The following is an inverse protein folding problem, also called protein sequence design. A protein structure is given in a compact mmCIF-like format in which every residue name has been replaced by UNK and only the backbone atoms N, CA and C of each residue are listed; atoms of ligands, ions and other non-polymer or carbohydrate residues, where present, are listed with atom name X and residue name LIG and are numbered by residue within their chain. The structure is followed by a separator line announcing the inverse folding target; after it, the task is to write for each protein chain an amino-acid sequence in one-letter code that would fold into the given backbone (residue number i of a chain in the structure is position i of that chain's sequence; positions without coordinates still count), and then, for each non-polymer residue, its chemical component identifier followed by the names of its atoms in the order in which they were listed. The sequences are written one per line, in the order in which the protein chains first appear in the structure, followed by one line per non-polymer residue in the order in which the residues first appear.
data_IF_600385926610
#
_entry.id   IF_600385926610
#
_cell.length_a   1.000
_cell.length_b   1.000
_cell.length_c   1.000
_cell.angle_alpha   90.00
_cell.angle_beta   90.00
_cell.angle_gamma   90.00
#
_symmetry.space_group_name_H-M   'P 1'
#
loop_
_entity.id
_entity.type
_entity.pdbx_description
1 polymer ?
#
# COMPACT_ATOMS: atom_id res chain seq x y z
N UNK A 1 -24.30 18.01 20.17
CA UNK A 1 -25.53 17.68 20.22
C UNK A 1 -26.08 18.73 21.29
N UNK A 2 -27.38 18.93 21.18
CA UNK A 2 -28.31 20.07 22.40
C UNK A 2 -28.29 18.51 23.71
N UNK A 3 -28.53 19.11 24.73
CA UNK A 3 -28.64 18.33 25.89
C UNK A 3 -29.81 17.29 25.81
N UNK A 4 -29.87 16.20 26.09
CA UNK A 4 -30.61 14.97 25.66
C UNK A 4 -30.94 14.48 26.71
N UNK A 5 -32.17 14.32 27.59
CA UNK A 5 -32.44 14.10 28.41
C UNK A 5 -32.09 12.43 28.56
N UNK A 6 -31.28 11.78 29.72
CA UNK A 6 -31.56 10.15 30.19
C UNK A 6 -32.63 9.60 30.68
N UNK A 7 -33.61 10.37 31.39
CA UNK A 7 -35.05 9.32 32.13
C UNK A 7 -34.46 9.20 33.29
N UNK A 8 -33.92 10.18 33.94
CA UNK A 8 -33.31 10.33 35.32
C UNK A 8 -33.05 11.87 35.83
N UNK A 9 -34.69 12.02 36.89
CA UNK A 9 -34.07 12.99 37.37
C UNK A 9 -33.87 14.44 37.11
N UNK A 10 -34.57 14.87 35.79
CA UNK A 10 -34.27 15.86 34.66
C UNK A 10 -32.83 15.69 34.19
N UNK A 11 -31.69 14.95 34.28
CA UNK A 11 -30.33 14.64 33.69
C UNK A 11 -30.39 14.64 32.32
N UNK A 12 -29.97 15.33 32.02
CA UNK A 12 -29.83 15.71 29.87
C UNK A 12 -28.12 15.46 29.88
N UNK A 13 -27.79 15.37 28.69
CA UNK A 13 -26.47 14.84 28.19
C UNK A 13 -26.20 15.92 27.21
N UNK A 14 -25.01 15.95 26.80
CA UNK A 14 -24.82 16.57 25.87
C UNK A 14 -23.51 16.15 25.47
N UNK A 15 -22.92 16.08 23.66
CA UNK A 15 -21.59 15.69 23.57
C UNK A 15 -20.82 16.31 22.68
N UNK A 16 -19.63 17.10 22.77
CA UNK A 16 -18.82 17.91 21.99
C UNK A 16 -17.09 17.07 21.45
N UNK A 17 -17.29 17.60 20.77
CA UNK A 17 -15.77 17.58 20.30
C UNK A 17 -15.26 18.52 19.89
N UNK A 18 -14.60 19.47 20.55
CA UNK A 18 -13.26 20.57 20.14
C UNK A 18 -12.13 20.31 20.23
N UNK A 19 -11.01 20.69 18.76
CA UNK A 19 -9.35 20.35 18.83
C UNK A 19 -8.94 18.89 19.33
N UNK A 20 -9.68 17.86 19.27
CA UNK A 20 -8.90 16.47 19.81
C UNK A 20 -9.57 16.62 21.16
N UNK A 21 -10.37 16.89 21.81
CA UNK A 21 -10.86 16.71 23.46
C UNK A 21 -12.30 16.73 23.24
N UNK A 22 -12.55 15.26 23.78
CA UNK A 22 -14.28 15.07 23.44
C UNK A 22 -14.51 15.43 25.29
N UNK A 23 -15.83 16.01 24.62
CA UNK A 23 -16.69 16.46 26.11
C UNK A 23 -18.07 15.64 26.28
N UNK A 24 -18.29 15.32 27.18
CA UNK A 24 -19.79 14.88 27.57
C UNK A 24 -20.34 16.16 29.14
N UNK A 25 -21.29 17.31 28.39
CA UNK A 25 -21.76 17.85 29.50
C UNK A 25 -22.72 17.51 30.08
N UNK A 26 -22.94 17.67 31.45
CA UNK A 26 -24.07 16.60 32.37
C UNK A 26 -24.84 18.01 32.54
N UNK A 27 -25.88 17.59 33.02
CA UNK A 27 -26.78 19.47 33.15
C UNK A 27 -27.77 18.56 33.89
N UNK A 28 -28.79 19.33 34.52
CA UNK A 28 -29.71 19.14 35.46
C UNK A 28 -30.89 19.95 35.53
N UNK A 29 -31.87 20.36 34.89
CA UNK A 29 -33.12 21.21 34.67
C UNK A 29 -32.23 22.33 33.81
N UNK A 30 -31.42 22.15 32.41
CA UNK A 30 -30.76 22.79 31.52
C UNK A 30 -29.45 23.46 32.34
N UNK A 31 -29.50 23.72 33.66
CA UNK A 31 -27.96 23.72 34.14
C UNK A 31 -27.47 23.04 33.95
N UNK A 32 -25.82 23.57 33.52
CA UNK A 32 -24.71 22.24 33.11
C UNK A 32 -23.68 22.24 34.79
N UNK A 33 -23.73 21.12 35.03
CA UNK A 33 -23.57 20.64 36.67
C UNK A 33 -21.65 20.19 36.62
N UNK A 34 -21.43 19.35 35.73
CA UNK A 34 -19.92 19.17 35.47
C UNK A 34 -20.06 18.77 33.93
N UNK A 35 -18.50 18.34 33.76
CA UNK A 35 -17.98 18.07 32.76
C UNK A 35 -17.13 16.61 32.25
N UNK A 36 -17.47 15.78 31.71
CA UNK A 36 -16.41 14.93 31.50
C UNK A 36 -15.70 15.16 30.36
N UNK A 37 -14.12 15.29 30.60
CA UNK A 37 -13.37 15.88 29.04
C UNK A 37 -12.51 14.23 28.96
N UNK A 38 -12.53 13.76 28.23
CA UNK A 38 -11.63 12.69 27.10
C UNK A 38 -10.73 12.63 26.09
N UNK A 39 -9.64 12.15 25.58
CA UNK A 39 -9.19 12.43 24.55
C UNK A 39 -9.80 11.35 23.55
N UNK A 40 -10.11 10.14 24.08
CA UNK A 40 -10.90 8.96 23.78
C UNK A 40 -12.67 9.28 23.59
N UNK A 41 -12.99 8.88 22.21
CA UNK A 41 -14.37 8.99 22.00
C UNK A 41 -15.47 8.41 22.90
N UNK A 42 -16.51 9.04 23.70
CA UNK A 42 -16.86 8.44 24.98
C UNK A 42 -17.96 7.44 24.57
N UNK A 43 -18.54 7.27 23.32
CA UNK A 43 -19.42 6.41 22.89
C UNK A 43 -18.79 5.02 22.30
N UNK A 44 -17.82 5.18 22.62
CA UNK A 44 -16.78 3.51 22.32
C UNK A 44 -15.68 3.31 23.51
N UNK A 45 -15.92 4.20 24.73
CA UNK A 45 -14.68 4.31 25.21
C UNK A 45 -15.66 3.70 26.59
N UNK A 46 -14.71 2.75 26.92
CA UNK A 46 -15.29 1.31 27.65
C UNK A 46 -15.29 2.23 29.57
N UNK A 47 -16.26 2.00 30.16
CA UNK A 47 -16.06 3.16 31.77
C UNK A 47 -16.64 4.19 31.37
N UNK A 48 -17.12 4.82 30.59
CA UNK A 48 -17.53 5.97 30.29
C UNK A 48 -19.05 6.32 31.35
N UNK A 49 -20.12 5.65 30.99
CA UNK A 49 -21.03 5.50 31.72
C UNK A 49 -21.15 5.71 33.19
N UNK A 50 -19.71 4.80 33.45
CA UNK A 50 -19.45 4.66 34.81
C UNK A 50 -19.16 6.10 35.46
N UNK A 51 -17.75 6.60 34.97
CA UNK A 51 -17.92 8.36 35.20
C UNK A 51 -18.47 9.15 35.28
N UNK A 52 -19.39 9.17 34.06
CA UNK A 52 -20.52 9.91 34.50
C UNK A 52 -21.78 9.66 35.84
N UNK A 53 -21.37 8.19 35.79
CA UNK A 53 -22.72 8.19 37.54
C UNK A 53 -21.80 8.20 38.45
N UNK A 54 -20.40 8.20 38.47
CA UNK A 54 -19.77 8.73 39.58
C UNK A 54 -19.70 9.85 39.95
N UNK A 55 -19.55 11.10 38.78
CA UNK A 55 -19.95 12.44 38.87
C UNK A 55 -21.30 12.77 39.37
N UNK A 56 -22.47 12.36 38.71
CA UNK A 56 -23.64 12.37 39.00
C UNK A 56 -23.56 12.53 40.88
N UNK A 57 -23.56 11.07 41.24
CA UNK A 57 -23.33 10.74 42.65
C UNK A 57 -22.68 11.59 43.45
N UNK A 58 -21.30 12.09 43.38
CA UNK A 58 -20.84 13.22 44.00
C UNK A 58 -21.30 14.20 43.80
N UNK A 59 -22.21 15.04 43.28
CA UNK A 59 -22.62 16.58 43.25
C UNK A 59 -24.49 15.80 43.76
N UNK A 60 -24.83 15.02 43.55
CA UNK A 60 -26.10 13.98 43.94
C UNK A 60 -26.45 12.82 44.90
N UNK A 61 -26.13 12.87 45.98
CA UNK A 61 -25.78 11.76 46.52
C UNK A 61 -27.11 10.63 47.02
N UNK A 62 -28.11 11.55 46.89
CA UNK A 62 -29.68 10.60 46.99
C UNK A 62 -29.74 9.74 45.70
N UNK A 63 -29.10 9.87 44.65
CA UNK A 63 -29.26 9.53 42.93
C UNK A 63 -28.78 8.13 43.00
N UNK A 64 -29.30 7.36 42.61
CA UNK A 64 -29.29 5.43 42.14
C UNK A 64 -27.72 5.42 41.37
N UNK A 65 -26.61 5.46 41.72
CA UNK A 65 -25.48 5.07 40.68
C UNK A 65 -25.48 4.42 39.99
N UNK A 66 -25.94 3.12 40.06
CA UNK A 66 -26.51 1.92 39.28
C UNK A 66 -27.50 2.42 38.10
N UNK A 67 -28.42 2.90 38.79
CA UNK A 67 -29.93 3.70 37.50
C UNK A 67 -28.80 5.10 36.54
N UNK A 68 -28.53 5.41 37.01
CA UNK A 68 -27.49 7.06 36.24
C UNK A 68 -26.62 5.95 35.56
N UNK A 69 -26.11 4.85 35.66
CA UNK A 69 -24.82 4.32 34.78
C UNK A 69 -25.45 4.11 33.77
N UNK A 70 -27.02 2.81 34.58
CA UNK A 70 -27.80 2.47 32.83
C UNK A 70 -28.43 3.01 31.98
N UNK A 71 -28.64 4.36 32.63
CA UNK A 71 -29.27 5.27 31.84
C UNK A 71 -28.59 6.29 30.78
N UNK A 72 -27.02 5.76 31.41
CA UNK A 72 -25.94 6.33 30.57
C UNK A 72 -25.89 5.56 29.41
N UNK A 73 -25.29 4.75 29.43
CA UNK A 73 -25.26 3.07 29.17
C UNK A 73 -26.60 3.13 27.44
N UNK A 74 -27.73 3.45 28.00
CA UNK A 74 -28.49 3.37 27.16
C UNK A 74 -28.89 4.49 26.11
N UNK A 75 -28.34 5.68 26.33
CA UNK A 75 -27.94 6.92 26.01
C UNK A 75 -26.81 7.07 24.46
N UNK A 76 -25.90 6.45 25.48
CA UNK A 76 -24.55 6.00 24.05
C UNK A 76 -25.20 4.80 23.58
N UNK A 77 -25.90 3.77 23.65
CA UNK A 77 -26.69 3.03 22.38
C UNK A 77 -27.56 3.55 21.70
N UNK A 78 -28.64 4.31 22.24
CA UNK A 78 -29.13 4.91 21.23
C UNK A 78 -28.68 6.37 20.19
N UNK A 79 -27.87 6.83 20.88
CA UNK A 79 -27.24 7.49 20.08
C UNK A 79 -26.22 7.19 19.03
N UNK A 80 -25.44 5.63 18.96
CA UNK A 80 -24.40 4.88 18.32
C UNK A 80 -25.66 4.41 16.83
N UNK A 81 -26.81 3.93 17.64
CA UNK A 81 -27.99 3.93 16.60
C UNK A 81 -28.97 5.11 15.97
N UNK A 82 -28.79 5.98 16.26
CA UNK A 82 -29.01 7.02 15.71
C UNK A 82 -28.15 8.07 14.94
N UNK A 83 -26.86 7.97 15.05
CA UNK A 83 -25.83 8.97 14.51
C UNK A 83 -24.54 8.67 13.79
N UNK A 84 -24.99 8.44 12.37
CA UNK A 84 -24.05 7.96 11.84
C UNK A 84 -22.49 8.95 11.81
N UNK A 85 -22.40 10.32 12.44
CA UNK A 85 -21.57 11.21 12.61
C UNK A 85 -20.17 10.50 13.65
N UNK A 86 -20.41 9.29 14.41
CA UNK A 86 -19.16 9.15 14.90
C UNK A 86 -18.28 7.97 14.30
N UNK A 87 -18.84 7.55 13.40
CA UNK A 87 -18.08 7.09 11.81
C UNK A 87 -17.64 7.95 11.47
N UNK A 88 -17.83 9.63 11.27
CA UNK A 88 -17.01 10.67 10.67
C UNK A 88 -16.09 10.94 11.03
N UNK A 89 -15.96 10.73 13.09
CA UNK A 89 -14.05 11.02 13.48
C UNK A 89 -13.55 10.66 12.50
N UNK A 90 -13.33 9.42 12.18
CA UNK A 90 -11.87 8.39 11.99
C UNK A 90 -11.62 8.39 10.43
N UNK A 91 -13.18 9.29 9.76
CA UNK A 91 -13.30 9.10 8.00
C UNK A 91 -12.97 10.62 7.96
N UNK A 92 -13.17 11.45 8.61
CA UNK A 92 -12.76 12.91 8.41
C UNK A 92 -11.44 13.56 8.73
N UNK A 93 -10.91 12.34 10.07
CA UNK A 93 -9.51 12.73 10.46
C UNK A 93 -8.46 12.29 9.10
N UNK A 94 -8.83 10.98 8.37
CA UNK A 94 -7.89 10.70 7.67
C UNK A 94 -8.47 11.72 6.57
N UNK A 95 -9.37 11.55 5.68
CA UNK A 95 -10.02 12.32 4.30
C UNK A 95 -9.31 13.95 4.42
N UNK A 96 -9.55 14.57 5.82
CA UNK A 96 -9.44 15.77 5.93
C UNK A 96 -7.83 15.83 6.08
N UNK A 97 -6.72 15.11 6.70
CA UNK A 97 -5.19 15.12 6.57
C UNK A 97 -5.04 14.78 4.81
N UNK A 98 -5.38 14.14 4.19
CA UNK A 98 -5.04 13.62 2.57
C UNK A 98 -4.64 14.85 1.88
N UNK A 99 -3.41 14.75 1.59
CA UNK A 99 -2.88 16.23 0.59
C UNK A 99 -2.76 15.46 -1.04
N UNK A 100 -2.59 14.17 -0.97
CA UNK A 100 -2.57 13.65 -2.18
C UNK A 100 -2.59 12.10 -2.13
N UNK A 101 -2.98 11.30 -3.54
CA UNK A 101 -3.08 9.69 -3.00
C UNK A 101 -2.12 9.23 -4.27
N UNK A 102 -1.16 8.63 -4.62
CA UNK A 102 -0.58 8.41 -5.56
C UNK A 102 -0.75 6.62 -5.25
N UNK A 103 -1.16 6.59 -7.21
CA UNK A 103 -0.54 5.01 -6.99
C UNK A 103 0.91 4.90 -7.76
N UNK A 104 1.59 3.84 -7.28
CA UNK A 104 2.65 3.67 -7.70
C UNK A 104 2.64 2.40 -8.62
N UNK A 105 3.17 2.98 -9.41
CA UNK A 105 2.84 1.51 -10.86
C UNK A 105 3.57 0.54 -10.57
N UNK A 106 3.86 0.02 -9.35
CA UNK A 106 5.30 -1.32 -9.07
C UNK A 106 4.51 -2.38 -9.57
N UNK A 107 5.69 -3.42 -9.45
CA UNK A 107 4.72 -4.81 -9.44
C UNK A 107 4.98 -5.50 -8.07
N UNK A 108 3.99 -5.39 -6.83
CA UNK A 108 2.66 -5.09 -7.38
C UNK A 108 2.49 -3.68 -7.06
N UNK A 109 1.52 -3.19 -7.44
CA UNK A 109 1.14 -1.83 -7.03
C UNK A 109 1.24 -1.27 -5.79
N UNK A 110 1.53 -0.10 -5.10
CA UNK A 110 1.19 0.33 -4.03
C UNK A 110 0.39 2.06 -4.01
N UNK A 111 -0.20 1.82 -3.11
CA UNK A 111 -0.80 3.35 -2.68
C UNK A 111 -0.06 3.60 -1.80
N UNK A 112 0.51 5.23 -1.65
CA UNK A 112 1.09 6.61 -1.11
C UNK A 112 -0.26 7.08 -0.85
N UNK A 113 -0.44 7.37 0.64
CA UNK A 113 -1.16 8.45 1.19
C UNK A 113 -0.19 9.02 1.80
N UNK A 114 -0.11 10.59 1.16
CA UNK A 114 0.59 11.80 1.63
C UNK A 114 -0.53 12.39 2.59
N UNK A 115 -0.09 12.90 3.82
CA UNK A 115 -0.91 13.78 4.59
C UNK A 115 -0.15 15.06 4.68
N UNK A 116 -0.65 15.69 5.52
CA UNK A 116 -0.95 17.47 5.39
C UNK A 116 0.55 17.89 6.16
N UNK A 117 1.19 17.12 7.21
CA UNK A 117 2.69 17.07 7.84
C UNK A 117 3.18 16.89 7.33
N UNK A 118 3.17 16.34 6.11
CA UNK A 118 4.48 15.80 5.16
C UNK A 118 4.38 14.01 4.96
N UNK A 119 4.26 13.66 6.13
CA UNK A 119 3.99 12.13 6.65
C UNK A 119 2.78 11.32 5.62
N UNK A 120 3.49 9.90 5.59
CA UNK A 120 2.40 9.24 4.37
C UNK A 120 2.49 7.27 5.17
N UNK A 121 1.23 7.01 4.54
CA UNK A 121 0.96 6.11 4.88
C UNK A 121 0.72 5.19 3.52
N UNK A 122 1.41 3.78 3.88
CA UNK A 122 1.59 3.18 2.43
C UNK A 122 0.73 1.77 2.23
N UNK A 123 -0.54 1.73 1.57
CA UNK A 123 -0.67 0.37 1.22
C UNK A 123 -0.63 -0.35 0.18
N UNK A 124 -0.52 -1.78 0.71
CA UNK A 124 -0.48 -2.78 -0.70
C UNK A 124 -1.82 -2.90 -1.15
N UNK A 125 -2.27 -3.74 -2.15
CA UNK A 125 -3.23 -3.81 -3.45
C UNK A 125 -4.38 -4.80 -2.20
N UNK A 126 -3.09 -5.97 -1.05
CA UNK A 126 -3.48 -6.86 -0.56
C UNK A 126 -4.23 -5.93 0.80
N UNK A 127 -3.76 -4.86 1.35
CA UNK A 127 -4.08 -4.15 2.78
C UNK A 127 -5.68 -4.01 2.39
N UNK A 128 -5.31 -3.00 0.99
CA UNK A 128 -7.12 -2.20 0.66
C UNK A 128 -8.36 -3.56 0.27
N UNK A 129 -7.27 -4.85 -0.11
CA UNK A 129 -9.02 -5.57 -0.49
C UNK A 129 -9.05 -6.22 0.75
N UNK A 130 -8.10 -6.24 1.66
CA UNK A 130 -8.79 -7.36 3.15
C UNK A 130 -9.28 -6.81 4.01
N UNK A 131 -9.51 -5.24 3.94
CA UNK A 131 -10.65 -4.03 4.66
C UNK A 131 -10.16 -4.81 5.92
N UNK A 132 -8.54 -4.94 6.32
CA UNK A 132 -8.31 -5.07 7.93
C UNK A 132 -7.97 -3.51 8.81
N UNK A 133 -9.32 -3.55 9.83
CA UNK A 133 -9.08 -2.09 10.64
C UNK A 133 -7.31 -1.79 11.14
N UNK A 134 -7.27 -3.01 11.62
CA UNK A 134 -5.84 -3.06 12.31
C UNK A 134 -5.08 -2.91 11.58
N UNK A 135 -4.83 -2.72 9.85
CA UNK A 135 -4.00 -2.35 9.21
C UNK A 135 -3.72 -0.37 8.81
N UNK A 136 -5.15 -0.21 8.62
CA UNK A 136 -5.33 1.08 9.13
C UNK A 136 -5.27 1.84 10.11
N UNK A 137 -5.14 1.73 10.94
CA UNK A 137 -4.71 1.85 12.65
C UNK A 137 -3.65 1.76 12.96
N UNK A 138 -2.96 0.50 12.57
CA UNK A 138 -1.57 1.21 13.29
C UNK A 138 -0.80 1.84 12.55
N UNK A 139 -0.63 1.93 11.21
CA UNK A 139 -0.28 3.08 10.17
C UNK A 139 -0.20 4.55 10.65
N UNK A 140 -1.72 4.78 11.01
CA UNK A 140 -2.13 6.29 11.13
C UNK A 140 -1.93 6.47 13.20
N UNK A 141 -1.51 5.29 13.82
CA UNK A 141 -0.30 5.31 15.08
C UNK A 141 1.10 5.78 14.61
N UNK A 142 1.39 5.40 13.79
CA UNK A 142 2.61 5.26 13.43
C UNK A 142 3.62 6.67 13.23
N UNK A 143 1.92 7.13 12.34
CA UNK A 143 2.57 8.14 12.07
C UNK A 143 1.99 9.72 12.68
N UNK A 144 0.36 9.38 13.23
CA UNK A 144 -0.14 10.35 13.91
C UNK A 144 0.41 10.65 15.73
N UNK A 145 0.76 9.42 16.34
CA UNK A 145 1.44 9.12 17.67
C UNK A 145 -0.26 9.10 18.36
N UNK A 146 -1.39 9.18 17.79
CA UNK A 146 -2.62 9.11 18.46
C UNK A 146 -3.36 8.24 17.73
N UNK A 147 -4.23 7.29 18.30
CA UNK A 147 -5.58 6.62 17.97
C UNK A 147 -6.34 6.97 17.35
N UNK A 148 -6.59 6.43 16.05
CA UNK A 148 -7.50 6.88 14.82
C UNK A 148 -8.93 5.56 15.22
N UNK A 149 -8.94 4.39 16.11
CA UNK A 149 -9.89 3.69 16.58
C UNK A 149 -10.99 3.10 14.95
N UNK A 150 -10.48 3.41 13.79
CA UNK A 150 -11.02 3.09 13.11
C UNK A 150 -11.90 1.34 13.04
N UNK A 151 -13.10 1.18 12.65
CA UNK A 151 -13.99 0.02 12.11
C UNK A 151 -13.66 -0.34 10.63
N UNK A 152 -14.14 -1.53 10.44
CA UNK A 152 -14.66 -2.20 8.88
C UNK A 152 -14.90 -1.68 8.33
N UNK A 153 -15.83 -0.81 8.56
CA UNK A 153 -16.63 0.03 7.84
C UNK A 153 -15.94 1.44 7.73
N UNK A 154 -15.45 1.92 8.38
CA UNK A 154 -14.87 3.40 8.24
C UNK A 154 -13.14 2.82 7.51
N UNK A 155 -12.60 1.89 7.47
CA UNK A 155 -11.75 1.39 6.50
C UNK A 155 -11.89 1.58 5.22
N UNK A 156 -13.66 1.02 4.97
CA UNK A 156 -13.61 0.55 3.92
C UNK A 156 -14.02 2.14 3.07
N UNK A 157 -14.82 3.33 3.87
CA UNK A 157 -15.17 4.47 3.24
C UNK A 157 -14.08 5.42 3.05
N UNK A 158 -12.52 4.60 3.78
CA UNK A 158 -11.70 5.87 3.09
C UNK A 158 -11.06 4.76 1.78
N UNK A 159 -10.84 3.55 1.99
CA UNK A 159 -10.15 3.15 0.83
C UNK A 159 -10.88 2.94 -0.46
N UNK A 160 -12.65 3.49 -0.50
CA UNK A 160 -13.10 3.85 -1.18
C UNK A 160 -12.84 5.41 -1.94
N UNK A 161 -12.38 6.28 -1.15
CA UNK A 161 -12.15 7.39 -1.28
C UNK A 161 -10.78 7.41 -1.91
N UNK A 162 -10.08 6.43 -1.16
CA UNK A 162 -8.20 6.72 -1.39
C UNK A 162 -8.56 6.48 -2.81
N UNK A 163 -9.31 4.99 -3.20
CA UNK A 163 -8.94 4.65 -4.59
C UNK A 163 -9.95 5.27 -5.53
N UNK A 164 -10.52 6.47 -5.97
CA UNK A 164 -11.30 7.26 -6.35
C UNK A 164 -10.51 8.41 -6.64
N UNK A 165 -9.34 9.30 -5.61
CA UNK A 165 -8.41 10.82 -5.70
C UNK A 165 -7.46 9.87 -6.15
N UNK A 166 -6.53 8.59 -6.35
CA UNK A 166 -5.73 8.05 -6.36
C UNK A 166 -5.07 8.48 -7.92
N UNK A 167 -4.09 8.98 -7.59
CA UNK A 167 -3.52 9.47 -9.33
C UNK A 167 -2.08 8.40 -9.61
N UNK A 168 -2.24 7.73 -10.91
CA UNK A 168 -1.01 6.62 -11.18
C UNK A 168 -0.15 7.45 -11.24
N UNK A 169 1.11 7.32 -10.96
CA UNK A 169 2.75 7.99 -10.74
C UNK A 169 3.71 6.39 -11.23
N UNK A 170 4.80 6.89 -11.80
CA UNK A 170 5.86 6.16 -11.41
C UNK A 170 6.60 5.86 -10.35
N UNK A 171 7.45 4.70 -9.76
CA UNK A 171 7.88 4.63 -8.20
C UNK A 171 9.01 4.75 -8.67
N UNK A 172 9.41 5.72 -7.05
CA UNK A 172 10.82 5.74 -6.90
C UNK A 172 12.02 4.84 -7.12
N UNK A 173 11.54 4.41 -7.38
CA UNK A 173 12.72 2.58 -7.84
C UNK A 173 12.36 1.95 -8.67
N UNK A 174 12.61 1.40 -8.76
CA UNK A 174 12.67 0.12 -10.04
C UNK A 174 11.01 -0.51 -9.94
N UNK A 175 10.27 0.09 -11.07
CA UNK A 175 9.24 -0.93 -10.86
C UNK A 175 8.25 -2.12 -11.02
N UNK A 176 9.81 -2.98 -10.94
CA UNK A 176 9.52 -4.75 -10.99
C UNK A 176 10.81 -5.07 -10.27
N UNK A 177 10.73 -5.62 -9.18
CA UNK A 177 11.82 -7.12 -8.78
C UNK A 177 12.36 -7.12 -9.82
N UNK A 178 11.83 -7.71 -10.93
CA UNK A 178 12.57 -8.29 -12.24
C UNK A 178 13.54 -7.28 -12.82
N UNK A 179 13.48 -6.18 -12.82
CA UNK A 179 14.31 -4.99 -13.62
C UNK A 179 15.60 -5.18 -13.02
N UNK A 180 15.91 -5.37 -11.70
CA UNK A 180 17.38 -5.47 -11.41
C UNK A 180 17.48 -7.20 -11.99
N UNK A 181 16.67 -7.89 -12.07
CA UNK A 181 16.69 -9.44 -12.62
C UNK A 181 17.61 -9.31 -13.71
N UNK A 182 16.81 -8.72 -14.57
CA UNK A 182 17.40 -8.10 -16.17
C UNK A 182 18.29 -7.80 -16.41
N UNK A 183 18.94 -6.71 -15.70
CA UNK A 183 20.09 -5.72 -15.66
C UNK A 183 21.38 -6.91 -15.08
N UNK A 184 20.94 -7.78 -14.51
CA UNK A 184 22.04 -8.48 -14.22
C UNK A 184 22.26 -10.05 -15.45
N UNK A 185 21.10 -10.15 -15.90
CA UNK A 185 21.07 -11.03 -17.13
C UNK A 185 21.79 -10.41 -18.30
N UNK A 186 21.40 -9.07 -18.85
CA UNK A 186 22.09 -8.28 -19.44
C UNK A 186 23.40 -7.97 -19.20
N UNK A 187 23.85 -8.01 -17.96
CA UNK A 187 25.59 -8.00 -17.65
C UNK A 187 26.15 -9.19 -17.70
N UNK A 188 25.34 -10.02 -17.62
CA UNK A 188 26.50 -11.39 -17.40
C UNK A 188 26.21 -12.27 -18.91
N UNK A 189 25.57 -11.42 -20.48
CA UNK A 189 25.61 -11.82 -21.58
C UNK A 189 26.48 -11.25 -22.25
N UNK A 190 26.68 -9.89 -21.69
CA UNK A 190 27.15 -8.51 -22.63
C UNK A 190 28.43 -9.39 -22.60
N UNK A 191 29.56 -9.65 -21.89
CA UNK A 191 31.03 -10.63 -22.40
C UNK A 191 30.79 -11.26 -23.14
N UNK A 192 29.62 -12.30 -23.25
CA UNK A 192 29.39 -13.95 -24.44
C UNK A 192 29.92 -13.46 -25.73
N UNK A 193 30.57 -14.35 -26.21
CA UNK A 193 30.55 -14.03 -27.75
C UNK A 193 29.33 -14.55 -28.53
N UNK A 194 28.95 -13.61 -29.05
CA UNK A 194 27.56 -14.18 -29.85
C UNK A 194 27.89 -15.33 -31.11
N UNK A 195 27.85 -16.15 -31.26
CA UNK A 195 27.80 -17.39 -32.07
C UNK A 195 26.60 -17.60 -32.64
N UNK A 196 26.47 -17.58 -34.37
CA UNK A 196 24.92 -17.86 -35.24
C UNK A 196 24.80 -19.17 -35.49
N UNK A 197 25.83 -20.33 -34.71
CA UNK A 197 24.97 -21.60 -34.42
C UNK A 197 24.42 -22.17 -33.50
N UNK A 198 23.85 -23.14 -33.09
CA UNK A 198 23.94 -23.65 -32.31
C UNK A 198 24.31 -24.22 -31.18
N UNK A 199 25.84 -24.44 -31.53
CA UNK A 199 26.70 -24.88 -30.83
C UNK A 199 27.35 -23.95 -29.76
N UNK A 200 26.86 -22.79 -29.95
CA UNK A 200 27.17 -21.20 -28.72
C UNK A 200 26.52 -21.66 -27.83
N UNK A 201 25.40 -22.34 -27.81
CA UNK A 201 24.76 -22.79 -26.62
C UNK A 201 25.43 -23.66 -25.39
N UNK A 202 26.32 -24.47 -26.40
CA UNK A 202 26.64 -25.52 -25.42
C UNK A 202 28.20 -24.72 -25.03
N UNK A 203 28.88 -24.20 -25.92
CA UNK A 203 30.06 -23.81 -25.29
C UNK A 203 29.76 -22.14 -24.41
N UNK A 204 29.46 -21.29 -24.78
CA UNK A 204 28.65 -20.11 -24.00
C UNK A 204 27.39 -19.76 -23.71
N UNK A 205 26.41 -20.90 -23.77
CA UNK A 205 24.94 -20.44 -23.36
C UNK A 205 24.10 -19.81 -24.20
N UNK A 206 24.73 -18.72 -25.09
CA UNK A 206 24.03 -18.19 -25.62
C UNK A 206 24.14 -18.59 -27.57
N UNK A 207 23.16 -18.62 -28.56
CA UNK A 207 23.53 -18.21 -29.42
C UNK A 207 22.57 -17.35 -30.46
N UNK A 208 22.49 -16.88 -31.71
CA UNK A 208 21.60 -15.89 -32.56
C UNK A 208 21.53 -16.54 -33.80
N UNK A 209 20.09 -17.28 -33.84
CA UNK A 209 18.90 -18.35 -34.43
C UNK A 209 19.07 -16.86 -36.08
N UNK A 210 19.17 -17.36 -37.00
CA UNK A 210 19.14 -17.22 -38.33
C UNK A 210 18.09 -16.30 -38.35
N UNK A 211 16.57 -16.62 -37.84
CA UNK A 211 15.45 -15.67 -37.83
C UNK A 211 15.42 -14.59 -36.62
N UNK A 212 16.60 -14.47 -36.14
CA UNK A 212 17.05 -12.98 -35.19
C UNK A 212 16.46 -13.31 -34.13
N UNK A 213 16.52 -14.33 -33.55
CA UNK A 213 16.15 -14.44 -31.94
C UNK A 213 17.65 -15.33 -31.43
N UNK A 214 17.71 -14.15 -30.09
CA UNK A 214 19.28 -14.53 -29.36
C UNK A 214 18.19 -15.88 -28.52
N UNK A 215 18.91 -17.18 -28.64
CA UNK A 215 18.78 -18.02 -27.49
C UNK A 215 19.52 -17.91 -26.49
N UNK A 216 19.00 -17.89 -25.03
CA UNK A 216 19.59 -18.33 -23.85
C UNK A 216 19.57 -19.07 -22.97
N UNK A 217 20.13 -19.87 -22.44
CA UNK A 217 19.93 -21.16 -21.94
C UNK A 217 19.39 -20.97 -20.73
N UNK A 218 18.57 -22.40 -19.90
CA UNK A 218 17.76 -21.56 -18.93
C UNK A 218 18.42 -21.68 -17.88
N UNK A 219 19.44 -22.85 -17.35
CA UNK A 219 20.61 -22.48 -16.42
C UNK A 219 21.27 -21.20 -16.61
N UNK A 220 21.50 -20.54 -17.55
CA UNK A 220 21.96 -19.00 -16.85
C UNK A 220 20.66 -18.39 -16.44
N UNK A 221 19.93 -18.00 -17.06
CA UNK A 221 18.46 -17.72 -16.62
C UNK A 221 17.89 -17.73 -15.20
N UNK A 222 18.17 -19.09 -14.95
CA UNK A 222 17.82 -19.79 -13.66
C UNK A 222 19.15 -19.08 -12.53
N UNK A 223 20.11 -19.06 -13.05
CA UNK A 223 21.44 -18.96 -11.69
C UNK A 223 21.34 -17.06 -11.72
N UNK A 224 20.89 -16.08 -12.33
CA UNK A 224 20.50 -14.86 -12.54
C UNK A 224 19.10 -14.88 -11.70
N UNK A 225 18.43 -15.51 -11.42
CA UNK A 225 17.24 -15.55 -10.40
C UNK A 225 17.40 -15.65 -9.38
N UNK A 226 18.30 -16.82 -9.05
CA UNK A 226 18.81 -17.28 -7.56
C UNK A 226 19.64 -16.09 -7.18
N UNK A 227 20.21 -15.47 -7.78
CA UNK A 227 21.63 -14.51 -7.57
C UNK A 227 20.55 -13.09 -7.35
N UNK A 228 19.72 -12.87 -7.67
CA UNK A 228 18.30 -11.57 -7.33
C UNK A 228 17.93 -11.90 -6.18
N UNK A 229 17.86 -13.08 -5.57
CA UNK A 229 16.95 -13.59 -4.55
C UNK A 229 15.17 -14.13 -4.96
N UNK A 230 15.09 -14.10 -5.91
CA UNK A 230 14.35 -14.29 -6.49
C UNK A 230 14.41 -16.14 -6.94
N UNK A 231 12.15 -16.42 -6.76
CA UNK A 231 12.88 -18.25 -6.44
C UNK A 231 12.71 -18.15 -8.42
N UNK A 232 13.60 -19.46 -8.71
CA UNK A 232 13.39 -19.75 -10.23
C UNK A 232 12.59 -20.50 -10.62
N UNK A 233 11.88 -20.87 -10.44
CA UNK A 233 10.43 -21.99 -10.38
C UNK A 233 9.32 -20.76 -10.28
N UNK A 234 9.34 -19.44 -10.12
CA UNK A 234 8.25 -18.35 -10.35
C UNK A 234 8.39 -17.97 -11.66
N UNK A 235 7.07 -18.61 -12.58
CA UNK A 235 6.94 -17.55 -13.37
C UNK A 235 6.81 -16.25 -14.00
N UNK A 236 7.24 -15.44 -12.91
CA UNK A 236 7.10 -13.93 -12.85
C UNK A 236 8.65 -13.28 -13.43
N UNK A 237 9.26 -13.76 -13.73
CA UNK A 237 10.32 -13.63 -14.78
C UNK A 237 10.29 -13.44 -16.02
N UNK A 238 9.32 -14.93 -16.32
CA UNK A 238 8.71 -14.80 -17.81
C UNK A 238 7.50 -14.03 -18.69
N UNK A 239 6.73 -14.01 -17.49
CA UNK A 239 5.63 -13.37 -17.56
C UNK A 239 6.56 -11.38 -18.06
N UNK A 240 7.34 -10.48 -17.02
CA UNK A 240 7.70 -9.62 -16.82
C UNK A 240 8.38 -9.12 -17.94
N UNK A 241 9.30 -10.51 -19.13
CA UNK A 241 10.22 -10.25 -19.97
C UNK A 241 9.01 -10.15 -21.25
N UNK A 242 8.14 -11.45 -20.92
CA UNK A 242 6.86 -10.81 -21.92
C UNK A 242 5.98 -9.87 -22.19
N UNK A 243 5.96 -9.32 -20.89
CA UNK A 243 5.46 -7.72 -21.14
C UNK A 243 6.28 -6.39 -21.76
N UNK A 244 7.39 -6.50 -21.10
CA UNK A 244 8.30 -5.90 -21.65
C UNK A 244 8.64 -5.80 -23.21
N UNK A 245 8.46 -6.95 -23.91
CA UNK A 245 8.56 -7.26 -25.62
C UNK A 245 10.07 -8.38 -25.49
N UNK A 246 10.48 -8.33 -24.32
CA UNK A 246 11.59 -9.21 -24.51
C UNK A 246 11.87 -10.62 -24.97
N UNK A 247 11.12 -11.38 -24.02
CA UNK A 247 10.69 -12.62 -24.73
C UNK A 247 9.81 -13.40 -25.54
N UNK A 248 10.54 -13.35 -26.56
CA UNK A 248 9.99 -13.98 -27.95
C UNK A 248 9.36 -15.24 -27.98
N UNK A 249 9.85 -16.60 -27.22
CA UNK A 249 10.01 -17.93 -27.22
C UNK A 249 10.03 -18.14 -25.93
N UNK A 250 9.37 -18.84 -25.17
CA UNK A 250 9.19 -19.35 -23.60
C UNK A 250 10.35 -20.88 -23.76
N UNK A 251 10.79 -20.88 -22.76
CA UNK A 251 11.92 -22.05 -22.55
C UNK A 251 11.23 -23.53 -23.11
N UNK A 252 11.98 -23.74 -23.76
CA UNK A 252 11.66 -24.95 -24.70
C UNK A 252 13.14 -25.74 -25.12
N UNK A 253 13.27 -27.04 -25.10
CA UNK A 253 13.81 -27.97 -25.52
C UNK A 253 14.78 -27.83 -26.84
N UNK A 254 15.80 -27.54 -27.09
CA UNK A 254 16.67 -26.94 -28.71
C UNK A 254 17.51 -28.39 -28.54
N UNK A 255 17.66 -28.85 -29.79
CA UNK A 255 18.26 -29.84 -30.57
C UNK A 255 19.85 -29.42 -30.82
N UNK A 256 21.05 -29.69 -30.45
CA UNK A 256 22.32 -28.94 -30.91
C UNK A 256 23.24 -30.35 -31.66
N UNK A 257 23.26 -29.78 -32.77
CA UNK A 257 24.24 -30.41 -33.76
C UNK A 257 25.64 -31.38 -33.02
N UNK A 258 25.29 -32.69 -33.32
CA UNK A 258 26.56 -33.44 -32.50
C UNK A 258 26.32 -33.45 -30.94
N UNK A 259 25.38 -33.45 -30.24
CA UNK A 259 24.89 -33.74 -29.26
C UNK A 259 23.62 -34.74 -28.68
N UNK A 260 24.10 -35.42 -27.91
CA UNK A 260 22.91 -36.29 -27.26
C UNK A 260 21.69 -35.29 -26.09
N UNK A 261 22.34 -34.81 -25.38
CA UNK A 261 21.39 -33.86 -24.69
C UNK A 261 20.81 -32.62 -24.78
N UNK A 262 19.12 -32.44 -24.93
CA UNK A 262 18.92 -31.35 -25.04
C UNK A 262 18.97 -30.46 -24.27
N UNK A 263 19.06 -28.95 -24.72
CA UNK A 263 18.91 -27.99 -23.99
C UNK A 263 18.11 -27.31 -23.89
N UNK A 264 17.77 -26.67 -22.78
CA UNK A 264 16.68 -25.75 -22.70
C UNK A 264 16.91 -24.52 -22.92
N UNK A 265 16.59 -23.58 -23.80
CA UNK A 265 16.70 -22.39 -23.80
C UNK A 265 15.73 -21.35 -24.20
N UNK A 266 15.48 -19.96 -23.45
CA UNK A 266 14.46 -19.29 -23.94
C UNK A 266 15.05 -18.36 -24.92
N UNK A 267 13.99 -18.33 -25.87
CA UNK A 267 14.05 -16.96 -27.34
C UNK A 267 13.89 -15.89 -26.97
N UNK A 268 14.74 -14.83 -26.91
CA UNK A 268 14.53 -13.31 -26.84
C UNK A 268 15.16 -12.28 -27.67
N UNK A 269 14.42 -11.09 -27.51
CA UNK A 269 15.11 -9.87 -28.81
C UNK A 269 17.00 -9.74 -28.85
N UNK A 270 17.80 -9.55 -29.37
CA UNK A 270 18.68 -9.89 -29.72
C UNK A 270 19.62 -8.39 -28.45
N UNK A 271 18.18 -7.49 -28.79
CA UNK A 271 18.86 -6.02 -28.51
C UNK A 271 19.14 -6.12 -26.80
N UNK A 272 18.69 -7.09 -25.95
CA UNK A 272 19.35 -7.51 -24.39
C UNK A 272 20.97 -7.54 -24.36
N UNK A 273 21.37 -7.93 -25.29
CA UNK A 273 22.74 -7.49 -25.30
C UNK A 273 23.62 -6.03 -25.33
N UNK A 274 22.81 -5.25 -25.85
CA UNK A 274 23.33 -3.84 -26.33
C UNK A 274 23.02 -3.18 -25.29
N UNK A 275 24.21 -2.89 -24.66
CA UNK A 275 23.63 -1.56 -23.67
C UNK A 275 24.70 -0.18 -25.02
N UNK A 276 23.93 0.87 -24.49
CA UNK A 276 24.68 2.08 -25.19
C UNK A 276 24.00 2.64 -26.48
N UNK A 277 22.64 2.94 -26.94
CA UNK A 277 22.11 4.50 -27.59
C UNK A 277 22.72 5.86 -26.69
N UNK A 278 24.18 5.67 -26.97
CA UNK A 278 24.64 7.35 -27.11
C UNK A 278 26.05 7.07 -27.03
N UNK A 279 26.90 7.49 -27.86
CA UNK A 279 28.37 7.48 -27.92
C UNK A 279 28.78 7.49 -29.32
N UNK A 280 28.00 7.52 -30.51
CA UNK A 280 28.23 7.61 -31.81
C UNK A 280 27.34 8.75 -32.82
N UNK A 281 27.22 9.70 -32.01
CA UNK A 281 26.96 11.34 -32.20
C UNK A 281 28.54 11.73 -32.30
N UNK A 282 29.15 12.03 -33.34
CA UNK A 282 30.78 12.64 -33.39
C UNK A 282 31.69 12.11 -33.95
N UNK A 283 31.43 11.66 -35.24
CA UNK A 283 32.76 11.26 -36.08
C UNK A 283 31.97 11.96 -38.06
N UNK A 284 31.81 13.14 -37.89
CA UNK A 284 31.35 13.73 -39.66
C UNK A 284 32.99 13.81 -39.79
N UNK A 285 34.01 13.01 -40.21
CA UNK A 285 35.01 13.64 -40.56
C UNK A 285 34.47 13.85 -41.91
N UNK A 286 34.28 15.53 -41.93
CA UNK A 286 34.24 16.39 -43.02
C UNK A 286 36.09 16.81 -43.83
N UNK A 287 36.38 16.17 -44.55
CA UNK A 287 37.86 16.28 -44.71
C UNK A 287 37.96 17.82 -45.13
N UNK A 288 39.50 18.34 -44.49
CA UNK A 288 40.02 19.57 -45.17
C UNK A 288 40.74 19.55 -46.15
N UNK A 289 40.17 19.92 -47.27
CA UNK A 289 40.89 19.92 -48.20
C UNK A 289 41.95 20.31 -48.62
N UNK A 290 43.54 20.07 -49.02
CA UNK A 290 44.52 20.49 -49.22
C UNK A 290 45.24 20.03 -50.09
N UNK A 291 45.03 20.71 -51.44
CA UNK A 291 46.29 21.40 -52.46
C UNK A 291 45.23 21.89 -53.49
#
# INVERSE_FOLDING_TARGET
MPPTPIGIEDIALDIASDRGVWYIGIYRRGEKIADDASRSNPLITKGTAKRIAERVKKEFPHLDRKAVQGAADRFFEAVREADETITADAVCRVISSIVRVEKEMSDPPVYVVRLSDGESMVFSTRDLAALQPIALNERWLAVRDDPLDATGRDFKEIRDHLLAVAVPVDPPGPASPWERTLSKLETRIAPIPLEQDRGGLKRHGICLEPNGVLLIRSDLIQDVIVESGQNPNDGGFARYLKKMGILLVESKPYRIPGTKPLVRAWGVTPDIKDDLTDGLEGSLSEDPVGD
#
